data_IF_754752860225
#
_entry.id   IF_754752860225
#
_cell.length_a   1.000
_cell.length_b   1.000
_cell.length_c   1.000
_cell.angle_alpha   90.00
_cell.angle_beta   90.00
_cell.angle_gamma   90.00
#
_symmetry.space_group_name_H-M   'P 1'
#
loop_
_entity.id
_entity.type
_entity.pdbx_description
1 polymer ?
#
# COMPACT_ATOMS: atom_id res chain seq x y z
N UNK A 1 -32.78 -47.11 -7.50
CA UNK A 1 -31.26 -46.87 -6.63
C UNK A 1 -30.14 -46.13 -7.57
N UNK A 2 -30.52 -44.64 -7.39
CA UNK A 2 -29.71 -43.97 -8.50
C UNK A 2 -28.62 -43.73 -7.95
N UNK A 3 -27.36 -43.97 -8.46
CA UNK A 3 -25.81 -44.01 -8.55
C UNK A 3 -25.45 -42.44 -8.24
N UNK A 4 -24.89 -42.04 -7.00
CA UNK A 4 -23.97 -41.09 -5.97
C UNK A 4 -23.36 -40.56 -7.28
N UNK A 5 -23.20 -39.22 -7.70
CA UNK A 5 -22.03 -38.70 -8.02
C UNK A 5 -20.72 -37.84 -7.61
N UNK A 6 -19.13 -38.79 -7.16
CA UNK A 6 -18.58 -38.39 -6.64
C UNK A 6 -18.09 -36.58 -6.55
N UNK A 7 -17.36 -36.18 -5.58
CA UNK A 7 -17.18 -34.95 -5.33
C UNK A 7 -15.78 -34.66 -6.83
N UNK A 8 -15.99 -33.71 -7.08
CA UNK A 8 -14.90 -33.01 -8.35
C UNK A 8 -14.07 -32.36 -7.24
N UNK A 9 -12.84 -33.53 -7.75
CA UNK A 9 -11.28 -32.86 -7.15
C UNK A 9 -10.60 -32.04 -8.35
N UNK A 10 -10.53 -30.95 -7.47
CA UNK A 10 -10.13 -29.89 -8.27
C UNK A 10 -8.37 -30.67 -8.90
N UNK A 11 -7.72 -30.64 -9.68
CA UNK A 11 -6.41 -30.89 -9.89
C UNK A 11 -5.63 -29.19 -10.23
N UNK A 12 -4.88 -29.18 -9.75
CA UNK A 12 -3.87 -28.28 -9.53
C UNK A 12 -3.44 -27.38 -10.97
N UNK A 13 -3.07 -26.31 -11.48
CA UNK A 13 -3.41 -25.38 -12.35
C UNK A 13 -1.79 -24.84 -11.52
N UNK A 14 -0.54 -24.81 -12.63
CA UNK A 14 0.94 -24.86 -13.00
C UNK A 14 0.34 -23.14 -13.54
N UNK A 15 0.80 -22.30 -13.04
CA UNK A 15 0.66 -21.00 -14.06
C UNK A 15 1.89 -20.71 -14.63
N UNK A 16 2.04 -20.98 -15.83
CA UNK A 16 2.69 -20.47 -16.67
C UNK A 16 2.41 -18.55 -17.09
N UNK A 17 3.21 -17.79 -16.56
CA UNK A 17 3.13 -16.14 -16.81
C UNK A 17 4.34 -16.27 -18.07
N UNK A 18 3.73 -16.37 -19.24
CA UNK A 18 4.14 -15.86 -20.21
C UNK A 18 4.73 -14.22 -20.32
N UNK A 19 6.00 -14.04 -20.28
CA UNK A 19 6.66 -12.73 -19.99
C UNK A 19 6.06 -11.78 -21.29
N UNK A 20 4.92 -11.83 -21.45
CA UNK A 20 4.28 -10.87 -22.41
C UNK A 20 4.61 -9.03 -22.04
N UNK A 21 5.27 -8.77 -21.91
CA UNK A 21 6.35 -6.59 -22.12
C UNK A 21 4.87 -6.06 -21.41
N UNK A 22 4.67 -6.22 -20.08
CA UNK A 22 4.02 -5.20 -19.58
C UNK A 22 4.95 -3.79 -19.64
N UNK A 23 5.22 -3.16 -21.33
CA UNK A 23 5.23 -1.80 -21.09
C UNK A 23 3.89 -0.94 -20.46
N UNK A 24 4.06 -1.15 -18.73
CA UNK A 24 3.13 0.34 -18.72
C UNK A 24 3.39 1.32 -18.36
N UNK A 25 3.18 2.01 -18.64
CA UNK A 25 3.16 3.56 -18.45
C UNK A 25 3.29 3.65 -16.94
N UNK A 26 4.33 3.97 -16.66
CA UNK A 26 4.30 4.22 -15.07
C UNK A 26 3.90 5.77 -14.40
N UNK A 27 2.44 6.09 -15.04
CA UNK A 27 1.99 7.43 -14.60
C UNK A 27 2.29 7.48 -13.42
N UNK A 28 3.56 8.75 -13.11
CA UNK A 28 3.87 8.98 -11.95
C UNK A 28 3.08 9.50 -11.23
N UNK A 29 2.37 9.40 -10.00
CA UNK A 29 1.14 9.48 -9.14
C UNK A 29 2.01 10.73 -8.42
N UNK A 30 1.13 11.77 -7.73
CA UNK A 30 1.76 13.50 -7.50
C UNK A 30 0.08 13.04 -6.66
N UNK A 31 0.66 13.58 -5.72
CA UNK A 31 -0.52 13.42 -4.35
C UNK A 31 -1.12 15.17 -4.38
N UNK A 32 -0.49 16.14 -5.11
CA UNK A 32 -1.22 16.97 -6.04
C UNK A 32 -2.01 17.66 -5.23
N UNK A 33 -2.24 17.93 -3.82
CA UNK A 33 -3.64 18.44 -3.69
C UNK A 33 -2.93 19.63 -2.48
N UNK A 34 -1.94 19.49 -2.02
CA UNK A 34 -1.49 20.43 -1.16
C UNK A 34 -2.42 21.02 0.57
N UNK A 35 -3.26 20.35 0.56
CA UNK A 35 -4.00 19.91 1.76
C UNK A 35 -3.31 19.99 3.04
N UNK A 36 -3.31 21.22 3.69
CA UNK A 36 -2.80 20.98 5.42
C UNK A 36 -3.31 19.82 6.23
N UNK A 37 -2.58 18.89 6.32
CA UNK A 37 -2.40 17.40 6.65
C UNK A 37 -2.78 17.60 8.53
N UNK A 38 -1.87 18.73 8.97
CA UNK A 38 -2.02 18.86 10.49
C UNK A 38 -2.72 18.33 11.14
N UNK A 39 -2.39 17.63 12.06
CA UNK A 39 -3.65 16.84 13.01
C UNK A 39 -4.04 15.54 12.61
N UNK A 40 -3.79 15.10 11.32
CA UNK A 40 -4.02 13.77 10.76
C UNK A 40 -3.27 12.81 11.28
N UNK A 41 -3.92 11.71 11.30
CA UNK A 41 -2.45 10.21 11.46
C UNK A 41 -2.24 9.36 10.34
N UNK A 42 -1.24 9.04 10.46
CA UNK A 42 -0.63 7.98 9.88
C UNK A 42 0.19 6.68 10.55
N UNK A 43 0.60 5.38 9.67
CA UNK A 43 1.19 4.42 10.39
C UNK A 43 2.53 3.85 10.78
N UNK A 44 3.13 4.87 11.56
CA UNK A 44 4.48 4.28 11.72
C UNK A 44 5.19 3.31 11.93
N UNK A 45 6.00 2.44 11.15
CA UNK A 45 6.70 1.18 11.35
C UNK A 45 8.36 1.25 11.85
N UNK A 46 8.37 -0.06 11.61
CA UNK A 46 10.22 -0.45 11.81
C UNK A 46 10.64 -0.13 10.40
N UNK A 47 11.98 0.16 9.72
CA UNK A 47 12.32 0.56 8.49
C UNK A 47 11.96 -0.73 7.78
N UNK A 48 11.42 -0.42 6.38
CA UNK A 48 11.14 -1.15 5.44
C UNK A 48 11.41 -0.44 4.13
N UNK A 49 12.75 -1.06 3.10
CA UNK A 49 13.08 -1.14 2.14
C UNK A 49 11.67 -0.98 1.07
N UNK A 50 11.47 -0.52 0.27
CA UNK A 50 10.97 -0.32 -1.28
C UNK A 50 10.94 -1.81 -1.90
N UNK A 51 9.68 -2.62 -2.37
CA UNK A 51 10.22 -3.88 -2.47
C UNK A 51 10.12 -3.60 -4.27
N UNK A 52 10.22 -2.18 -5.11
CA UNK A 52 10.41 -2.17 -6.90
C UNK A 52 11.66 -2.17 -6.90
N UNK A 53 12.04 -3.02 -8.12
CA UNK A 53 13.46 -3.38 -8.66
C UNK A 53 14.17 -1.95 -8.99
N UNK A 54 15.27 -1.84 -8.05
CA UNK A 54 15.66 -0.76 -8.21
C UNK A 54 15.57 0.51 -7.36
N UNK A 55 14.87 0.12 -6.72
CA UNK A 55 14.06 1.60 -5.69
C UNK A 55 15.08 1.53 -4.34
N UNK A 56 15.83 2.57 -4.03
CA UNK A 56 16.96 2.68 -2.40
C UNK A 56 15.66 3.25 -1.63
N UNK A 57 14.58 3.28 -1.82
CA UNK A 57 13.91 3.70 -0.37
C UNK A 57 13.33 3.14 0.29
N UNK A 58 13.59 3.88 1.81
CA UNK A 58 13.47 3.32 2.71
C UNK A 58 12.39 3.46 3.80
N UNK A 59 11.09 3.46 3.95
CA UNK A 59 10.38 3.73 4.60
C UNK A 59 9.90 3.77 6.09
N UNK A 60 9.56 4.96 7.17
CA UNK A 60 9.99 4.34 8.52
C UNK A 60 7.99 4.78 8.93
N UNK A 61 7.03 4.63 7.49
CA UNK A 61 6.15 5.12 7.42
C UNK A 61 5.06 3.71 6.34
N UNK A 62 4.11 3.76 6.75
CA UNK A 62 2.98 3.07 5.98
C UNK A 62 3.17 4.14 4.61
N UNK A 63 3.23 3.99 3.45
CA UNK A 63 3.62 4.25 2.49
C UNK A 63 2.66 3.83 1.04
N UNK A 64 2.04 4.48 0.35
CA UNK A 64 2.15 4.38 -0.85
C UNK A 64 2.65 5.49 -1.99
N UNK A 65 3.45 4.71 -2.92
CA UNK A 65 3.87 5.69 -4.18
C UNK A 65 5.15 6.46 -3.20
N UNK A 66 5.63 5.85 -2.42
CA UNK A 66 6.64 6.29 -1.49
C UNK A 66 5.86 8.14 -0.89
N UNK A 67 4.59 8.05 -0.92
CA UNK A 67 3.83 8.89 0.07
C UNK A 67 3.21 8.51 1.39
N UNK A 68 3.53 9.17 2.48
CA UNK A 68 3.05 8.76 3.77
C UNK A 68 1.58 8.55 3.73
N UNK A 69 0.64 7.82 3.47
CA UNK A 69 -0.57 7.78 4.02
C UNK A 69 -0.93 7.75 5.24
N UNK A 70 -2.25 8.85 4.97
CA UNK A 70 -2.67 9.68 6.01
C UNK A 70 -4.35 9.73 6.29
N UNK A 71 -4.69 9.34 7.61
CA UNK A 71 -6.47 9.68 7.53
C UNK A 71 -6.43 10.92 8.44
N UNK A 72 -7.63 11.60 8.80
CA UNK A 72 -8.10 12.18 9.17
C UNK A 72 -8.69 11.89 10.92
N UNK A 73 -9.00 10.32 11.09
CA UNK A 73 -9.34 10.44 12.32
C UNK A 73 -8.92 8.97 13.01
N UNK A 74 -8.57 8.98 13.91
CA UNK A 74 -7.35 8.53 14.90
C UNK A 74 -7.89 6.40 14.39
N UNK A 75 -8.78 6.47 14.62
CA UNK A 75 -9.87 5.10 14.69
C UNK A 75 -10.35 4.57 13.68
N UNK A 76 -9.52 5.42 12.43
CA UNK A 76 -10.61 4.86 10.99
C UNK A 76 -10.63 3.41 11.05
N UNK A 77 -11.58 3.06 10.42
CA UNK A 77 -11.03 1.51 10.42
C UNK A 77 -10.24 1.09 8.97
N UNK A 78 -9.85 1.91 8.11
CA UNK A 78 -8.80 1.30 7.28
C UNK A 78 -7.54 1.76 7.50
N UNK A 79 -7.55 2.88 8.46
CA UNK A 79 -6.17 3.05 9.31
C UNK A 79 -5.71 1.74 10.03
N UNK A 80 -7.04 1.30 11.05
CA UNK A 80 -6.57 0.41 11.73
C UNK A 80 -6.69 -0.86 11.28
N UNK A 81 -7.08 -1.25 10.34
CA UNK A 81 -6.82 -2.24 9.37
C UNK A 81 -5.52 -2.22 8.47
N UNK A 82 -4.93 -1.57 8.32
CA UNK A 82 -3.93 -1.01 7.44
C UNK A 82 -2.38 -1.62 9.07
N UNK A 83 -2.38 -1.02 10.11
CA UNK A 83 -1.68 -1.25 11.14
C UNK A 83 -1.89 -2.57 11.73
N UNK A 84 -3.21 -3.19 11.64
CA UNK A 84 -2.72 -4.70 11.75
C UNK A 84 -2.52 -5.40 10.90
N UNK A 85 -2.04 -5.08 9.42
CA UNK A 85 -2.06 -6.20 8.04
C UNK A 85 -0.28 -5.25 8.57
N UNK A 86 0.27 -4.44 8.97
CA UNK A 86 1.65 -4.57 9.38
C UNK A 86 1.95 -4.87 10.54
N UNK A 87 1.38 -5.20 11.26
CA UNK A 87 1.77 -6.20 12.41
C UNK A 87 1.98 -7.69 12.01
N UNK A 88 0.64 -8.06 11.22
CA UNK A 88 0.83 -9.46 10.59
C UNK A 88 2.44 -9.82 10.00
N UNK A 89 2.78 -8.88 9.59
CA UNK A 89 4.15 -9.10 8.94
C UNK A 89 5.35 -9.01 9.65
N UNK A 90 5.50 -8.15 11.03
CA UNK A 90 6.48 -7.75 12.51
C UNK A 90 6.38 -6.52 11.92
N UNK A 91 6.22 -5.73 11.60
CA UNK A 91 6.77 -3.99 11.16
C UNK A 91 6.41 -3.56 11.99
N UNK A 92 6.25 -3.74 13.54
CA UNK A 92 6.00 -2.89 14.75
C UNK A 92 4.70 -1.65 14.84
N UNK A 93 3.82 -1.95 13.98
CA UNK A 93 3.46 -0.78 13.77
C UNK A 93 2.76 0.11 14.85
N UNK A 94 2.79 1.59 14.96
CA UNK A 94 2.53 2.65 15.77
C UNK A 94 1.33 3.74 15.19
N UNK A 95 0.48 3.92 15.49
CA UNK A 95 -0.26 4.98 14.82
C UNK A 95 0.07 6.15 15.71
N UNK A 96 0.49 7.27 15.07
CA UNK A 96 1.46 8.59 15.26
C UNK A 96 0.36 9.62 14.84
N UNK A 97 0.29 10.89 15.30
CA UNK A 97 0.11 11.94 14.30
C UNK A 97 1.05 12.48 13.19
N UNK A 98 0.49 12.85 11.89
CA UNK A 98 1.42 13.54 10.96
C UNK A 98 1.61 14.20 11.29
N UNK A 99 3.51 14.63 10.90
CA UNK A 99 3.80 15.61 10.80
C UNK A 99 4.75 16.40 9.51
N UNK A 100 4.56 17.30 9.21
CA UNK A 100 5.01 17.27 7.34
C UNK A 100 6.12 17.26 7.56
N UNK A 101 6.97 17.04 8.36
CA UNK A 101 8.28 16.83 8.53
C UNK A 101 8.70 15.42 8.25
N UNK A 102 7.93 14.69 8.09
CA UNK A 102 7.72 13.37 7.79
C UNK A 102 7.67 12.78 6.69
N UNK A 103 7.81 13.63 5.70
CA UNK A 103 7.99 13.52 3.95
C UNK A 103 6.98 13.63 3.52
N UNK A 104 6.68 13.63 1.68
CA UNK A 104 5.25 13.95 1.27
C UNK A 104 4.45 13.13 1.79
N UNK A 105 3.04 13.57 1.56
CA UNK A 105 1.78 12.18 2.19
C UNK A 105 1.09 12.29 1.31
N UNK A 106 -0.36 11.38 1.58
CA UNK A 106 -1.49 11.45 0.35
C UNK A 106 -2.41 10.74 1.81
N UNK A 107 -3.52 10.96 1.52
CA UNK A 107 -5.15 10.85 2.02
C UNK A 107 -5.11 9.40 1.20
N UNK A 108 -5.63 8.43 2.15
CA UNK A 108 -5.86 7.18 2.47
C UNK A 108 -7.07 7.31 0.60
N UNK A 109 -8.00 7.73 0.97
CA UNK A 109 -9.19 8.31 0.16
C UNK A 109 -8.76 8.34 -1.07
N UNK A 110 -8.06 9.42 -1.54
CA UNK A 110 -7.67 10.03 -2.76
C UNK A 110 -6.14 8.83 -3.09
N UNK A 111 -5.71 7.92 -2.71
CA UNK A 111 -4.77 7.18 -3.12
C UNK A 111 -6.01 5.62 -3.31
N UNK A 112 -6.87 5.91 -2.71
CA UNK A 112 -7.90 4.53 -3.28
C UNK A 112 -8.60 5.06 -4.63
N UNK A 113 -9.25 6.21 -4.55
CA UNK A 113 -9.46 7.12 -5.73
C UNK A 113 -9.01 7.29 -6.80
N UNK A 114 -7.55 6.98 -6.81
CA UNK A 114 -6.84 7.39 -7.59
C UNK A 114 -6.22 5.71 -8.59
N UNK A 115 -6.58 4.66 -7.58
CA UNK A 115 -6.30 3.08 -8.46
C UNK A 115 -5.42 2.21 -7.81
N UNK A 116 -5.43 2.94 -6.91
CA UNK A 116 -4.20 2.61 -5.34
C UNK A 116 -2.81 2.39 -6.10
N UNK A 117 -2.03 3.38 -6.76
CA UNK A 117 -0.81 3.36 -7.44
C UNK A 117 0.11 2.73 -5.92
N UNK A 118 0.96 1.71 -6.72
CA UNK A 118 1.84 1.35 -6.06
C UNK A 118 3.63 2.11 -6.29
N UNK A 119 3.96 2.58 -7.21
CA UNK A 119 5.03 2.96 -7.43
C UNK A 119 4.79 4.75 -7.67
N UNK A 120 5.50 5.29 -7.17
CA UNK A 120 5.94 7.01 -7.93
C UNK A 120 7.06 7.58 -7.44
N UNK A 121 8.16 7.26 -8.33
CA UNK A 121 9.09 7.40 -8.29
C UNK A 121 9.52 8.90 -9.33
N UNK A 122 10.01 9.86 -8.90
CA UNK A 122 10.54 11.22 -9.41
C UNK A 122 12.04 10.67 -8.76
N UNK A 123 12.42 10.64 -9.70
CA UNK A 123 14.50 10.71 -9.84
C UNK A 123 14.28 12.28 -9.95
N UNK A 124 15.10 12.83 -8.63
CA UNK A 124 15.89 13.89 -8.77
C UNK A 124 17.90 14.06 -9.05
#
# INVERSE_FOLDING_TARGET
MEPIEPPIKSRRGSLFVEEELLEEDEELWDAGDGEDRSGWFCVRTDPFPCPAPGCTFVADFMTAAHLVLVWVERDDPNLLWHANRAQEVGRNPRIVPYEHGYGPSASYYAWEAAGRPVHAVRAS
#
